data_IF_303565579257
#
_entry.id   IF_303565579257
#
_cell.length_a   1.000
_cell.length_b   1.000
_cell.length_c   1.000
_cell.angle_alpha   90.00
_cell.angle_beta   90.00
_cell.angle_gamma   90.00
#
_symmetry.space_group_name_H-M   'P 1'
#
loop_
_entity.id
_entity.type
_entity.pdbx_description
1 polymer ?
#
# COMPACT_ATOMS: atom_id res chain seq x y z
N UNK A 1 21.88 72.21 5.88
CA UNK A 1 20.42 72.02 5.72
C UNK A 1 19.99 70.93 4.41
N UNK A 2 20.65 71.50 3.12
CA UNK A 2 20.76 70.44 2.05
C UNK A 2 21.20 69.15 2.09
N UNK A 3 22.16 68.72 2.39
CA UNK A 3 22.82 67.30 2.96
C UNK A 3 22.00 66.33 3.82
N UNK A 4 20.96 67.05 4.70
CA UNK A 4 20.16 66.42 5.34
C UNK A 4 18.51 65.83 4.16
N UNK A 5 18.53 66.71 2.82
CA UNK A 5 17.31 66.79 2.29
C UNK A 5 18.12 66.08 1.26
N UNK A 6 19.11 65.85 1.35
CA UNK A 6 19.77 64.77 0.46
C UNK A 6 19.62 62.92 0.74
N UNK A 7 20.11 62.88 2.41
CA UNK A 7 20.60 62.00 2.54
C UNK A 7 18.66 61.26 3.12
N UNK A 8 17.91 62.15 3.45
CA UNK A 8 16.62 62.03 3.66
C UNK A 8 15.59 61.02 2.35
N UNK A 9 15.95 61.70 1.40
CA UNK A 9 15.40 61.47 -0.42
C UNK A 9 15.90 60.29 -0.46
N UNK A 10 17.44 60.04 -0.55
CA UNK A 10 17.99 58.80 -0.88
C UNK A 10 17.67 57.52 0.36
N UNK A 11 17.54 57.39 1.33
CA UNK A 11 16.87 56.42 2.35
C UNK A 11 15.25 56.26 1.67
N UNK A 12 14.64 57.05 1.76
CA UNK A 12 13.03 56.50 0.97
C UNK A 12 13.19 55.94 0.22
N UNK A 13 14.22 56.24 -1.16
CA UNK A 13 14.14 55.83 -2.35
C UNK A 13 14.12 54.18 -1.87
N UNK A 14 15.51 54.63 -1.30
CA UNK A 14 16.29 52.85 -0.42
C UNK A 14 15.12 51.77 -0.08
N UNK A 15 13.95 52.44 0.54
CA UNK A 15 13.45 51.48 1.58
C UNK A 15 12.01 51.50 0.15
N UNK A 16 12.06 52.01 -0.32
CA UNK A 16 10.59 52.00 -1.30
C UNK A 16 11.22 50.59 -2.44
N UNK A 17 12.34 50.61 -2.70
CA UNK A 17 13.18 49.59 -3.54
C UNK A 17 12.65 48.30 -2.69
N UNK A 18 13.39 48.62 -1.30
CA UNK A 18 13.51 47.15 -0.47
C UNK A 18 12.19 46.84 -1.02
N UNK A 19 11.24 47.30 -0.19
CA UNK A 19 9.91 47.10 -0.28
C UNK A 19 9.48 46.58 -1.77
N UNK A 20 9.80 46.98 -2.49
CA UNK A 20 9.31 46.19 -3.88
C UNK A 20 9.88 45.13 -4.03
N UNK A 21 11.43 44.88 -3.77
CA UNK A 21 11.93 43.67 -3.73
C UNK A 21 11.17 42.34 -3.34
N UNK A 22 11.14 42.84 -1.52
CA UNK A 22 10.61 42.12 -0.85
C UNK A 22 8.88 41.47 -1.21
N UNK A 23 8.34 42.31 -1.72
CA UNK A 23 6.90 41.88 -2.56
C UNK A 23 7.27 40.81 -3.62
N UNK A 24 8.08 41.56 -4.50
CA UNK A 24 8.45 40.16 -6.07
C UNK A 24 9.11 39.16 -5.16
N UNK A 25 9.82 39.64 -4.63
CA UNK A 25 10.61 37.77 -3.94
C UNK A 25 9.17 37.22 -2.91
N UNK A 26 8.61 37.59 -2.56
CA UNK A 26 7.05 37.22 -1.68
C UNK A 26 6.23 36.48 -2.63
N UNK A 27 6.04 36.79 -3.86
CA UNK A 27 5.38 36.66 -5.08
C UNK A 27 5.85 35.39 -5.59
N UNK A 28 7.21 35.48 -5.75
CA UNK A 28 7.99 34.35 -6.49
C UNK A 28 7.44 33.10 -5.00
N UNK A 29 8.07 33.32 -3.56
CA UNK A 29 7.73 31.93 -3.43
C UNK A 29 6.68 31.83 -3.12
N UNK A 30 5.68 32.32 -3.21
CA UNK A 30 4.10 31.44 -2.66
C UNK A 30 3.95 31.29 -4.26
N UNK A 31 4.26 31.92 -5.35
CA UNK A 31 3.49 30.92 -7.00
C UNK A 31 4.83 29.45 -6.81
N UNK A 32 6.00 29.87 -6.53
CA UNK A 32 6.59 28.20 -6.51
C UNK A 32 5.97 27.06 -5.48
N UNK A 33 5.62 27.45 -4.10
CA UNK A 33 4.89 27.15 -3.15
C UNK A 33 3.32 25.75 -3.70
N UNK A 34 2.65 27.29 -4.14
CA UNK A 34 1.25 26.72 -4.94
C UNK A 34 1.54 25.47 -5.84
N UNK A 35 2.91 25.64 -6.61
CA UNK A 35 2.95 24.88 -7.84
C UNK A 35 3.49 23.31 -7.41
N UNK A 36 4.32 23.71 -6.53
CA UNK A 36 5.15 22.33 -5.53
C UNK A 36 3.63 21.81 -4.74
N UNK A 37 3.00 22.39 -4.11
CA UNK A 37 2.23 21.27 -3.17
C UNK A 37 1.11 20.75 -4.53
N UNK A 38 0.30 21.72 -5.36
CA UNK A 38 -0.17 21.46 -6.94
C UNK A 38 0.39 19.86 -7.16
N UNK A 39 1.61 19.76 -7.81
CA UNK A 39 2.29 19.07 -7.72
C UNK A 39 2.48 17.31 -7.15
N UNK A 40 2.86 17.35 -6.09
CA UNK A 40 2.02 16.67 -5.11
C UNK A 40 0.94 16.16 -4.68
N UNK A 41 0.15 17.07 -4.77
CA UNK A 41 -1.05 16.84 -4.53
C UNK A 41 -1.91 15.79 -5.58
N UNK A 42 -0.76 15.87 -7.08
CA UNK A 42 -1.69 15.37 -7.85
C UNK A 42 -0.61 13.92 -8.36
N UNK A 43 0.41 13.81 -7.78
CA UNK A 43 1.14 12.48 -7.42
C UNK A 43 0.65 11.61 -6.69
N UNK A 44 -0.03 12.33 -5.36
CA UNK A 44 -0.62 11.69 -3.98
C UNK A 44 -2.11 10.98 -5.05
N UNK A 45 -2.56 11.74 -5.65
CA UNK A 45 -3.81 11.38 -6.63
C UNK A 45 -3.66 10.32 -7.27
N UNK A 46 -2.72 10.43 -8.45
CA UNK A 46 -2.44 8.94 -8.93
C UNK A 46 -2.01 7.61 -8.37
N UNK A 47 -1.11 8.06 -7.04
CA UNK A 47 -0.69 7.16 -6.51
C UNK A 47 -2.12 6.15 -5.41
N UNK A 48 -3.01 6.85 -4.98
CA UNK A 48 -4.05 6.43 -4.19
C UNK A 48 -5.24 5.91 -5.58
N UNK A 49 -5.24 5.97 -6.71
CA UNK A 49 -6.08 5.28 -7.78
C UNK A 49 -5.30 3.83 -7.84
N UNK A 50 -4.35 4.00 -7.81
CA UNK A 50 -3.14 2.74 -8.03
C UNK A 50 -3.36 2.21 -6.86
N UNK A 51 -3.29 2.56 -5.82
CA UNK A 51 -3.59 1.02 -4.58
C UNK A 51 -5.03 1.02 -4.72
N UNK A 52 -5.97 1.58 -5.03
CA UNK A 52 -7.14 1.40 -5.25
C UNK A 52 -7.78 0.26 -6.16
N UNK A 53 -6.82 0.22 -7.22
CA UNK A 53 -7.28 -0.39 -8.33
C UNK A 53 -5.94 -2.00 -8.20
N UNK A 54 -4.91 -1.49 -7.18
CA UNK A 54 -4.50 -2.76 -6.89
C UNK A 54 -5.14 -3.95 -5.61
N UNK A 55 -5.94 -2.85 -4.89
CA UNK A 55 -6.52 -3.38 -3.70
C UNK A 55 -7.45 -4.40 -4.44
N UNK A 56 -8.19 -3.87 -5.62
CA UNK A 56 -9.45 -4.54 -6.16
C UNK A 56 -8.95 -6.10 -7.15
N UNK A 57 -8.07 -5.67 -7.36
CA UNK A 57 -6.99 -7.07 -7.70
C UNK A 57 -6.79 -8.07 -6.98
N UNK A 58 -6.09 -7.77 -5.75
CA UNK A 58 -5.63 -8.08 -4.84
C UNK A 58 -7.09 -9.30 -3.87
N UNK A 59 -7.79 -8.52 -3.64
CA UNK A 59 -8.88 -8.59 -3.12
C UNK A 59 -9.33 -10.06 -3.60
N UNK A 60 -9.38 -10.46 -5.20
CA UNK A 60 -10.29 -11.33 -5.98
C UNK A 60 -8.95 -12.59 -5.75
N UNK A 61 -7.61 -12.39 -5.65
CA UNK A 61 -7.02 -13.63 -5.47
C UNK A 61 -6.56 -13.78 -3.90
N UNK A 62 -7.33 -12.92 -2.72
CA UNK A 62 -7.37 -13.40 -1.91
C UNK A 62 -8.23 -14.18 -1.64
N UNK A 63 -9.74 -14.03 -2.38
CA UNK A 63 -11.06 -14.64 -2.05
C UNK A 63 -11.22 -15.67 -2.45
N UNK A 64 -9.54 -16.14 -3.41
CA UNK A 64 -9.60 -17.49 -4.25
C UNK A 64 -8.88 -18.06 -3.42
N UNK A 65 -7.78 -17.74 -3.01
CA UNK A 65 -6.88 -18.62 -1.89
C UNK A 65 -7.53 -18.82 -0.50
N UNK A 66 -8.80 -17.98 -0.23
CA UNK A 66 -9.42 -18.44 1.10
C UNK A 66 -10.30 -19.54 0.52
N UNK A 67 -10.67 -19.67 -0.10
CA UNK A 67 -11.44 -20.75 -1.40
C UNK A 67 -10.74 -22.01 -1.20
N UNK A 68 -9.63 -22.26 -1.40
CA UNK A 68 -8.57 -22.93 -1.75
C UNK A 68 -7.80 -23.93 -0.49
N UNK A 69 -8.26 -22.95 0.39
CA UNK A 69 -7.93 -23.40 2.17
C UNK A 69 -9.58 -24.23 2.62
N UNK A 70 -10.25 -23.78 2.12
CA UNK A 70 -11.31 -24.85 2.49
C UNK A 70 -11.84 -25.83 2.41
N UNK A 71 -12.03 -26.83 2.57
CA UNK A 71 -12.42 -28.06 2.26
C UNK A 71 -13.59 -27.86 1.27
N UNK A 72 -13.38 -28.13 0.08
CA UNK A 72 -13.98 -27.87 -1.19
C UNK A 72 -15.61 -29.22 -0.54
N UNK A 73 -16.61 -28.34 -0.86
CA UNK A 73 -17.95 -28.97 -0.48
C UNK A 73 -17.67 -30.43 -1.27
N UNK A 74 -17.99 -31.35 -0.81
CA UNK A 74 -18.07 -32.46 -0.49
C UNK A 74 -18.30 -32.95 -2.34
N UNK A 75 -17.07 -33.25 -2.81
CA UNK A 75 -17.83 -34.10 -4.54
C UNK A 75 -18.64 -35.02 -4.14
N UNK A 76 -20.28 -34.97 -4.32
CA UNK A 76 -20.91 -36.05 -4.10
C UNK A 76 -20.32 -37.76 -4.81
N UNK A 77 -19.62 -37.26 -5.52
CA UNK A 77 -18.85 -38.74 -6.46
C UNK A 77 -17.75 -39.69 -5.23
N UNK A 78 -16.85 -38.93 -4.63
CA UNK A 78 -16.40 -39.20 -3.58
C UNK A 78 -16.60 -40.07 -2.14
N UNK A 79 -18.32 -40.04 -2.43
CA UNK A 79 -18.80 -40.78 -0.74
C UNK A 79 -18.92 -42.27 -1.90
N UNK A 80 -18.78 -42.59 -2.86
CA UNK A 80 -18.90 -44.18 -3.28
C UNK A 80 -18.32 -44.66 -2.89
N UNK A 81 -16.69 -44.72 -2.71
CA UNK A 81 -15.57 -45.72 -2.18
C UNK A 81 -15.26 -46.13 -0.21
N UNK A 82 -16.62 -45.36 0.33
CA UNK A 82 -16.70 -45.51 1.88
C UNK A 82 -17.91 -47.13 1.66
N UNK A 83 -17.70 -47.86 0.67
CA UNK A 83 -18.24 -49.36 0.90
C UNK A 83 -17.08 -50.43 1.98
N UNK A 84 -17.18 -50.14 2.98
CA UNK A 84 -16.55 -51.18 3.71
C UNK A 84 -17.69 -52.73 3.31
N UNK A 85 -16.98 -53.53 2.42
CA UNK A 85 -17.51 -54.66 2.00
C UNK A 85 -18.23 -55.31 4.09
N UNK A 86 -19.43 -55.30 3.76
CA UNK A 86 -20.74 -55.94 4.50
C UNK A 86 -21.25 -57.39 3.62
N UNK A 87 -20.47 -57.59 2.98
CA UNK A 87 -20.90 -58.80 2.37
C UNK A 87 -19.90 -60.06 3.10
N UNK A 88 -21.24 -60.93 3.61
CA UNK A 88 -20.57 -62.68 4.16
C UNK A 88 -20.56 -62.67 5.68
N UNK A 89 -21.81 -63.20 6.28
CA UNK A 89 -21.47 -63.70 7.71
C UNK A 89 -22.30 -64.05 8.33
N UNK A 90 -23.80 -64.58 8.03
CA UNK A 90 -24.65 -65.56 8.92
C UNK A 90 -24.28 -66.95 9.21
N UNK A 91 -23.47 -66.54 10.61
CA UNK A 91 -22.84 -67.63 11.41
C UNK A 91 -22.46 -67.51 12.71
N UNK A 92 -23.33 -68.37 13.70
CA UNK A 92 -23.11 -68.09 14.84
C UNK A 92 -22.01 -68.76 15.69
N UNK A 93 -21.61 -68.41 16.79
CA UNK A 93 -20.41 -68.58 17.69
C UNK A 93 -19.09 -68.17 17.26
N UNK A 94 -18.51 -68.18 18.88
CA UNK A 94 -17.38 -68.20 19.26
C UNK A 94 -16.82 -66.54 19.59
N UNK A 95 -16.92 -65.61 21.06
CA UNK A 95 -15.85 -64.92 21.77
C UNK A 95 -14.90 -64.30 20.93
N UNK A 96 -15.17 -62.73 22.25
CA UNK A 96 -13.83 -62.18 22.32
C UNK A 96 -13.34 -61.42 21.38
N UNK A 97 -13.42 -59.41 20.88
CA UNK A 97 -12.63 -58.67 21.22
C UNK A 97 -13.37 -57.94 19.85
N UNK A 98 -13.77 -56.56 20.76
CA UNK A 98 -14.15 -55.61 19.42
C UNK A 98 -12.80 -54.64 19.15
N UNK A 99 -12.27 -55.12 18.21
CA UNK A 99 -11.29 -54.16 17.55
C UNK A 99 -11.60 -52.69 16.97
N UNK A 100 -11.48 -52.44 18.10
CA UNK A 100 -11.71 -50.85 18.01
C UNK A 100 -10.80 -49.95 16.71
N UNK A 101 -11.67 -50.08 15.33
CA UNK A 101 -10.81 -49.91 14.41
C UNK A 101 -10.91 -47.76 14.40
N UNK A 102 -10.06 -47.29 15.28
CA UNK A 102 -9.48 -45.82 15.05
C UNK A 102 -8.92 -45.39 13.57
N UNK A 103 -10.08 -44.88 12.95
CA UNK A 103 -9.57 -44.57 11.72
C UNK A 103 -8.65 -43.43 11.78
N UNK A 104 -7.98 -43.04 11.92
CA UNK A 104 -7.58 -41.47 11.48
C UNK A 104 -8.28 -40.90 11.02
N UNK A 105 -8.96 -40.04 11.64
CA UNK A 105 -9.46 -38.90 10.84
C UNK A 105 -8.20 -38.27 10.05
N UNK A 106 -8.39 -37.82 8.51
CA UNK A 106 -7.61 -37.13 7.87
C UNK A 106 -7.52 -35.52 8.89
N UNK A 107 -6.40 -35.12 9.81
CA UNK A 107 -6.59 -33.76 10.37
C UNK A 107 -6.23 -32.95 9.15
N UNK A 108 -7.38 -32.51 8.53
CA UNK A 108 -7.53 -31.51 7.81
C UNK A 108 -5.96 -30.70 7.54
N UNK A 109 -4.73 -30.82 7.78
CA UNK A 109 -3.51 -29.65 7.61
C UNK A 109 -3.53 -29.11 6.57
N UNK A 110 -4.56 -28.09 6.68
CA UNK A 110 -3.98 -26.72 5.70
C UNK A 110 -2.35 -27.15 5.41
N UNK A 111 -2.36 -27.32 3.49
CA UNK A 111 -0.58 -27.50 2.98
C UNK A 111 -0.27 -26.07 3.45
N UNK A 112 0.80 -26.08 4.53
CA UNK A 112 1.93 -25.23 4.77
C UNK A 112 2.13 -23.81 3.69
N UNK A 113 2.71 -24.73 2.83
CA UNK A 113 2.78 -23.31 1.38
C UNK A 113 1.40 -22.34 1.30
N UNK A 114 0.08 -22.81 1.65
CA UNK A 114 -1.32 -21.99 1.47
C UNK A 114 -1.45 -20.90 2.74
N UNK A 115 -0.66 -21.26 3.86
CA UNK A 115 -0.51 -20.47 5.27
C UNK A 115 0.79 -19.33 4.34
N UNK A 116 1.75 -19.58 3.71
CA UNK A 116 2.67 -18.90 3.38
C UNK A 116 1.76 -18.01 2.31
N UNK A 117 1.39 -18.39 1.62
CA UNK A 117 0.53 -17.48 0.31
C UNK A 117 -0.13 -16.38 0.54
N UNK A 118 -1.06 -17.12 1.63
CA UNK A 118 -2.06 -16.00 2.45
C UNK A 118 -1.61 -15.00 3.27
N UNK A 119 -0.52 -15.45 3.84
CA UNK A 119 0.23 -14.69 4.94
C UNK A 119 0.94 -13.59 3.90
N UNK A 120 1.56 -14.30 2.39
CA UNK A 120 1.92 -13.27 1.50
C UNK A 120 1.30 -11.67 0.97
N UNK A 121 -0.15 -12.57 0.62
CA UNK A 121 -1.09 -11.72 0.15
C UNK A 121 -1.75 -10.73 0.92
N UNK A 122 -2.00 -11.49 2.12
CA UNK A 122 -2.40 -10.17 3.41
C UNK A 122 -1.42 -9.22 3.53
N UNK A 123 -0.09 -9.25 3.39
CA UNK A 123 1.07 -8.63 3.96
C UNK A 123 1.20 -7.30 2.79
N UNK A 124 1.01 -8.31 1.27
CA UNK A 124 1.07 -7.19 0.20
C UNK A 124 -0.32 -5.84 0.12
N UNK A 125 -1.24 -6.88 0.80
CA UNK A 125 -2.98 -5.89 1.21
C UNK A 125 -2.94 -4.68 2.17
N UNK A 126 -1.74 -4.65 3.17
CA UNK A 126 -2.03 -4.36 4.27
C UNK A 126 -0.72 -3.27 3.97
N UNK A 127 0.53 -3.50 3.15
CA UNK A 127 1.74 -2.55 2.75
C UNK A 127 0.75 -1.61 2.09
N UNK A 128 0.23 -2.09 1.01
CA UNK A 128 -0.90 -1.04 0.20
C UNK A 128 -1.24 0.05 0.59
N UNK A 129 -2.29 -0.43 1.48
CA UNK A 129 -3.40 0.15 2.33
C UNK A 129 -2.62 1.17 3.73
N UNK A 130 -1.08 0.90 3.69
CA UNK A 130 0.04 1.60 4.55
C UNK A 130 0.53 2.79 3.42
N UNK A 131 0.65 2.36 2.25
CA UNK A 131 1.19 3.58 1.15
C UNK A 131 0.08 4.27 1.38
N UNK A 132 -1.39 4.33 0.91
CA UNK A 132 -2.30 4.94 1.05
C UNK A 132 -2.66 5.79 2.07
N UNK A 133 -2.64 5.36 3.08
CA UNK A 133 -2.79 6.34 4.46
C UNK A 133 -1.48 7.45 4.42
N UNK A 134 -0.56 6.84 4.18
CA UNK A 134 0.74 7.86 3.92
C UNK A 134 0.59 8.83 2.83
N UNK A 135 0.15 8.52 1.81
CA UNK A 135 -0.54 9.74 1.06
C UNK A 135 -1.69 10.39 1.25
N UNK A 136 -2.71 10.17 1.91
CA UNK A 136 -3.47 10.64 2.59
C UNK A 136 -3.41 11.51 3.32
N UNK A 137 -2.19 11.45 4.60
CA UNK A 137 -1.63 12.26 5.33
C UNK A 137 -0.97 13.01 4.68
N UNK A 138 -0.26 13.31 3.78
CA UNK A 138 0.47 13.99 2.80
C UNK A 138 -0.56 14.80 2.04
N UNK A 139 -1.83 14.47 1.92
CA UNK A 139 -3.08 15.40 1.34
C UNK A 139 -3.20 16.06 2.33
N UNK A 140 -3.28 16.00 3.54
CA UNK A 140 -4.22 16.49 4.51
C UNK A 140 -3.21 17.78 5.12
N UNK A 141 -1.92 17.20 5.32
CA UNK A 141 -0.91 18.74 5.40
C UNK A 141 -0.70 19.56 3.97
N UNK A 142 -0.36 19.23 3.22
CA UNK A 142 -0.82 19.86 2.21
C UNK A 142 -2.34 20.95 1.60
N UNK A 143 -3.24 20.24 2.56
CA UNK A 143 -4.44 21.37 2.42
C UNK A 143 -4.74 22.12 3.36
N UNK A 144 -4.23 21.57 4.42
CA UNK A 144 -4.14 22.78 5.51
C UNK A 144 -2.96 23.68 5.54
N UNK A 145 -2.27 23.49 4.61
CA UNK A 145 -1.29 24.55 4.08
C UNK A 145 -2.11 25.92 3.51
N UNK A 146 -3.01 25.43 2.55
CA UNK A 146 -3.04 25.96 1.46
C UNK A 146 -4.46 26.70 2.04
N UNK A 147 -5.44 25.98 3.00
CA UNK A 147 -6.41 27.24 3.53
C UNK A 147 -5.99 28.03 4.65
N UNK A 148 -4.78 28.13 5.05
CA UNK A 148 -4.65 29.51 5.78
C UNK A 148 -3.75 30.16 5.46
N UNK A 149 -2.77 29.91 4.42
CA UNK A 149 -2.44 30.97 3.42
C UNK A 149 -3.12 31.85 2.72
N UNK A 150 -4.51 31.43 2.28
CA UNK A 150 -5.63 32.40 1.77
C UNK A 150 -5.62 33.94 2.64
N UNK A 151 -6.07 33.29 4.54
CA UNK A 151 -6.51 34.42 5.26
C UNK A 151 -6.14 34.61 6.17
N UNK A 152 -4.65 34.71 6.53
CA UNK A 152 -4.37 35.88 7.38
C UNK A 152 -2.59 36.07 7.07
N UNK A 153 -2.49 37.59 7.62
CA UNK A 153 -1.27 38.19 7.65
C UNK A 153 -0.49 37.81 8.52
N UNK A 154 -0.43 36.70 8.54
CA UNK A 154 0.57 35.70 9.84
C UNK A 154 1.96 36.25 9.86
N UNK A 155 2.32 36.28 11.26
CA UNK A 155 3.96 36.70 11.63
C UNK A 155 4.79 35.71 10.77
N UNK A 156 5.72 36.16 10.49
CA UNK A 156 6.68 35.89 10.30
C UNK A 156 7.57 34.41 10.97
N UNK A 157 7.42 34.34 11.95
CA UNK A 157 7.92 33.20 13.31
C UNK A 157 6.87 32.27 13.10
N UNK A 158 5.38 32.37 12.59
CA UNK A 158 5.00 31.26 12.39
C UNK A 158 4.95 30.24 11.79
N UNK A 159 5.36 31.36 10.56
CA UNK A 159 5.84 30.85 9.19
C UNK A 159 6.83 29.96 9.06
N UNK A 160 7.73 30.45 10.03
CA UNK A 160 9.02 29.85 10.34
C UNK A 160 8.94 28.48 11.20
N UNK A 161 7.80 28.69 11.89
CA UNK A 161 8.50 27.41 12.76
C UNK A 161 6.98 26.03 12.28
N UNK A 162 5.77 26.62 11.12
CA UNK A 162 5.49 25.69 10.24
C UNK A 162 6.37 24.93 9.49
N UNK A 163 7.16 25.71 8.65
CA UNK A 163 8.03 24.95 7.82
C UNK A 163 9.28 24.41 8.32
N UNK A 164 9.77 24.72 10.06
CA UNK A 164 10.14 24.13 10.52
C UNK A 164 9.56 22.47 11.03
N UNK A 165 8.37 22.52 11.27
CA UNK A 165 7.18 21.19 11.57
C UNK A 165 7.41 20.29 10.16
N UNK A 166 7.23 21.20 8.97
CA UNK A 166 7.06 20.25 7.81
C UNK A 166 8.54 19.85 7.03
N UNK A 167 9.82 20.69 7.51
CA UNK A 167 11.02 20.28 7.35
C UNK A 167 11.62 18.88 8.59
N UNK A 168 10.90 19.09 9.34
CA UNK A 168 11.37 17.76 10.94
C UNK A 168 10.09 17.33 11.09
N UNK A 169 9.18 17.32 10.13
CA UNK A 169 7.95 15.93 9.73
C UNK A 169 8.14 15.56 8.61
N UNK A 170 9.61 14.72 8.19
CA UNK A 170 9.99 13.97 7.42
C UNK A 170 9.02 13.83 5.98
N UNK A 171 8.75 14.81 5.68
CA UNK A 171 7.77 14.87 4.11
C UNK A 171 8.65 14.71 2.93
N UNK A 172 10.24 14.96 2.70
CA UNK A 172 10.79 14.03 1.90
C UNK A 172 11.04 12.31 1.95
N UNK A 173 10.88 12.11 2.80
CA UNK A 173 10.91 10.76 3.53
C UNK A 173 10.18 9.93 3.32
N UNK A 174 8.80 10.39 3.56
CA UNK A 174 7.48 9.90 3.21
C UNK A 174 7.28 10.17 1.88
N UNK A 175 7.34 11.51 1.10
CA UNK A 175 7.11 11.09 -0.56
C UNK A 175 8.34 10.23 -1.12
N UNK A 176 8.64 10.02 -0.65
CA UNK A 176 10.09 8.54 -1.46
C UNK A 176 9.78 7.53 -0.55
N UNK A 177 8.57 7.49 0.97
CA UNK A 177 8.69 6.08 1.34
C UNK A 177 6.79 5.39 0.77
N UNK A 178 6.34 6.77 0.08
CA UNK A 178 5.09 6.36 -0.49
C UNK A 178 4.75 5.26 -1.65
N UNK A 179 5.60 5.91 -2.69
CA UNK A 179 6.01 5.00 -3.84
C UNK A 179 6.84 3.73 -3.50
N UNK A 180 8.06 3.57 -2.53
CA UNK A 180 8.54 2.36 -2.77
C UNK A 180 8.18 1.45 -1.38
N UNK A 181 6.72 2.09 -0.49
CA UNK A 181 6.38 0.50 0.03
C UNK A 181 5.50 0.30 -1.37
N UNK A 182 4.41 0.71 -2.00
CA UNK A 182 3.57 0.45 -2.91
C UNK A 182 4.26 -0.86 -3.95
N UNK A 183 5.71 -0.73 -4.34
CA UNK A 183 6.79 -1.48 -4.94
C UNK A 183 6.55 -2.36 -4.17
N UNK A 184 7.22 -2.75 -3.57
CA UNK A 184 7.21 -3.54 -2.12
C UNK A 184 6.17 -4.28 -2.14
N UNK A 185 5.09 -3.55 -2.06
CA UNK A 185 3.41 -4.64 -1.98
C UNK A 185 2.91 -4.95 -3.36
N UNK A 186 4.05 -4.78 -4.57
CA UNK A 186 3.73 -5.46 -5.86
C UNK A 186 4.62 -6.22 -5.74
N UNK A 187 5.65 -6.55 -5.33
CA UNK A 187 6.71 -7.30 -5.57
C UNK A 187 6.56 -8.76 -4.31
N UNK A 188 5.60 -8.20 -3.40
CA UNK A 188 5.05 -9.99 -2.93
C UNK A 188 4.25 -10.07 -3.20
N UNK A 189 3.16 -8.97 -3.58
CA UNK A 189 2.37 -9.95 -4.80
C UNK A 189 2.42 -10.95 -5.70
N UNK A 190 3.40 -10.23 -6.48
CA UNK A 190 3.59 -11.03 -7.85
C UNK A 190 4.24 -12.11 -7.43
N UNK A 191 5.59 -12.48 -5.98
CA UNK A 191 5.73 -13.89 -6.01
C UNK A 191 4.88 -14.45 -5.32
N UNK A 192 4.19 -14.15 -4.76
CA UNK A 192 2.55 -15.39 -4.40
C UNK A 192 1.94 -15.68 -5.73
N UNK A 193 1.77 -14.81 -7.06
CA UNK A 193 1.02 -14.89 -7.79
C UNK A 193 2.09 -16.53 -8.59
N UNK A 194 3.38 -16.06 -8.57
CA UNK A 194 4.69 -16.79 -8.73
C UNK A 194 4.26 -18.39 -8.69
N UNK A 195 4.77 -18.17 -7.31
CA UNK A 195 3.89 -19.90 -6.77
C UNK A 195 2.84 -20.58 -6.50
N UNK A 196 1.64 -19.74 -6.89
CA UNK A 196 0.77 -20.22 -7.48
C UNK A 196 0.72 -20.91 -8.64
N UNK A 197 1.13 -20.16 -9.72
CA UNK A 197 1.40 -20.64 -10.93
C UNK A 197 2.13 -21.36 -11.43
N UNK A 198 3.32 -21.76 -10.72
CA UNK A 198 3.95 -23.10 -10.63
C UNK A 198 3.12 -24.09 -9.87
N UNK A 199 2.19 -24.19 -9.23
CA UNK A 199 1.63 -25.25 -8.77
C UNK A 199 0.34 -25.77 -9.85
N UNK A 200 0.27 -24.65 -10.48
CA UNK A 200 -1.02 -24.81 -11.48
C UNK A 200 -0.54 -25.17 -12.93
N UNK A 201 0.26 -24.54 -13.88
CA UNK A 201 0.73 -25.23 -14.60
C UNK A 201 2.37 -24.19 -15.08
N UNK A 202 3.70 -25.63 -14.91
CA UNK A 202 4.68 -25.14 -15.13
C UNK A 202 4.94 -24.06 -17.01
N UNK A 203 4.63 -24.39 -17.15
CA UNK A 203 4.58 -23.16 -18.67
C UNK A 203 4.34 -22.14 -18.64
N UNK A 204 3.14 -21.42 -17.99
CA UNK A 204 2.83 -20.41 -17.92
C UNK A 204 3.22 -19.72 -16.77
N UNK A 205 3.63 -20.40 -15.61
CA UNK A 205 4.82 -20.08 -14.62
C UNK A 205 6.21 -19.57 -14.94
N UNK A 206 6.96 -20.19 -16.13
CA UNK A 206 8.06 -19.16 -16.56
C UNK A 206 7.92 -18.15 -17.59
N UNK A 207 6.80 -17.58 -18.26
CA UNK A 207 6.14 -16.86 -18.80
C UNK A 207 5.89 -15.80 -18.27
N UNK A 208 5.53 -15.69 -16.94
CA UNK A 208 5.04 -14.69 -16.40
C UNK A 208 6.38 -14.60 -15.44
N UNK A 209 7.01 -15.63 -14.64
CA UNK A 209 7.92 -15.23 -13.99
C UNK A 209 8.97 -14.20 -14.89
N UNK A 210 9.30 -14.58 -16.19
CA UNK A 210 10.30 -13.69 -16.71
C UNK A 210 9.84 -12.48 -16.82
N UNK A 211 8.13 -12.16 -17.57
CA UNK A 211 7.92 -11.10 -17.28
C UNK A 211 7.98 -10.30 -15.91
N UNK A 212 7.22 -10.71 -14.70
CA UNK A 212 7.41 -9.99 -13.72
C UNK A 212 8.81 -9.50 -13.07
N UNK A 213 9.89 -10.30 -13.56
CA UNK A 213 11.28 -9.96 -13.51
C UNK A 213 11.75 -9.25 -14.31
N UNK A 214 11.15 -8.76 -15.31
CA UNK A 214 11.62 -7.90 -16.29
C UNK A 214 11.02 -6.31 -15.01
N UNK A 215 9.90 -6.43 -15.02
CA UNK A 215 8.65 -5.07 -14.37
C UNK A 215 9.39 -4.92 -13.00
N UNK A 216 9.89 -5.94 -12.73
CA UNK A 216 10.70 -5.05 -11.05
C UNK A 216 11.92 -4.92 -11.25
N UNK A 217 12.74 -5.11 -12.61
CA UNK A 217 14.28 -4.61 -12.96
C UNK A 217 14.30 -3.37 -13.15
N UNK A 218 13.36 -2.54 -13.75
CA UNK A 218 12.89 -1.30 -13.82
C UNK A 218 12.49 -0.52 -12.80
#
# INVERSE_FOLDING_TARGET
MLDEWIKALKNKHSREERTMALDESGDIMHAHSITMVKRWTKEMDVLLTFVGLFSAVLTAFVVLSYQLLRPGPADPSAIVIQTPAQLVGFSCNALHQPYRFTTPTPQFAAPTYAIWLNSLWFSSLVLSLASAAMAFVVKQLLSDYSSLSSTTHETILIRQYRWNRLMRWRVPAIVTAVPSLLQVALALFLSGLIIVLWSAHPIVATVVSVIAALVLAF
#
